data_IF_259724577212
#
_entry.id   IF_259724577212
#
_cell.length_a   1.000
_cell.length_b   1.000
_cell.length_c   1.000
_cell.angle_alpha   90.00
_cell.angle_beta   90.00
_cell.angle_gamma   90.00
#
_symmetry.space_group_name_H-M   'P 1'
#
loop_
_entity.id
_entity.type
_entity.pdbx_description
1 polymer ?
#
# COMPACT_ATOMS: atom_id res chain seq x y z
N UNK A 1 -14.90 44.72 7.77
CA UNK A 1 -14.00 43.51 7.83
C UNK A 1 -13.92 42.14 6.72
N UNK A 2 -12.91 41.94 6.62
CA UNK A 2 -12.55 40.91 5.29
C UNK A 2 -12.97 39.67 5.82
N UNK A 3 -13.73 39.26 4.66
CA UNK A 3 -14.99 37.99 4.58
C UNK A 3 -14.13 36.96 4.11
N UNK A 4 -12.89 36.59 4.69
CA UNK A 4 -12.07 36.04 3.96
C UNK A 4 -11.96 34.72 4.84
N UNK A 5 -12.01 33.38 4.25
CA UNK A 5 -12.37 32.29 4.57
C UNK A 5 -11.05 32.01 5.34
N UNK A 6 -11.25 31.76 6.98
CA UNK A 6 -9.89 31.61 7.85
C UNK A 6 -9.72 29.50 7.60
N UNK A 7 -9.52 29.28 6.21
CA UNK A 7 -9.35 27.62 6.36
C UNK A 7 -8.11 27.44 7.53
N UNK A 8 -8.46 25.93 8.29
CA UNK A 8 -7.42 25.50 8.77
C UNK A 8 -7.03 25.05 8.22
N UNK A 9 -5.30 24.74 8.98
CA UNK A 9 -4.79 23.94 8.37
C UNK A 9 -4.77 22.37 8.03
N UNK A 10 -5.90 21.74 9.15
CA UNK A 10 -6.56 20.68 9.41
C UNK A 10 -7.18 20.05 7.76
N UNK A 11 -8.09 21.67 7.27
CA UNK A 11 -9.37 21.64 6.51
C UNK A 11 -8.17 21.67 4.74
N UNK A 12 -7.00 21.68 5.31
CA UNK A 12 -6.37 21.73 3.78
C UNK A 12 -5.39 20.67 3.61
N UNK A 13 -4.64 19.70 4.63
CA UNK A 13 -4.10 18.78 4.39
C UNK A 13 -4.88 17.41 4.33
N UNK A 14 -6.27 17.21 5.54
CA UNK A 14 -7.21 16.05 5.56
C UNK A 14 -7.99 15.91 4.12
N UNK A 15 -7.30 16.75 2.95
CA UNK A 15 -7.66 16.03 1.77
C UNK A 15 -6.77 15.59 0.95
N UNK A 16 -5.65 15.59 1.46
CA UNK A 16 -4.45 15.38 1.03
C UNK A 16 -4.18 14.15 0.39
N UNK A 17 -3.33 13.53 -0.89
CA UNK A 17 -2.39 12.38 -0.55
C UNK A 17 -1.33 12.07 0.40
N UNK A 18 -0.73 11.64 1.01
CA UNK A 18 0.49 10.84 1.48
C UNK A 18 1.60 11.63 0.53
N UNK A 19 1.25 11.52 -0.94
CA UNK A 19 2.46 12.26 -1.87
C UNK A 19 2.86 13.59 -1.83
N UNK A 20 1.32 14.07 -2.12
CA UNK A 20 1.08 15.57 -1.57
C UNK A 20 1.94 16.27 -0.05
N UNK A 21 1.37 15.48 0.48
CA UNK A 21 1.98 15.93 2.14
C UNK A 21 3.00 15.91 2.07
N UNK A 22 4.16 15.27 1.28
CA UNK A 22 5.88 15.10 1.42
C UNK A 22 6.28 15.77 0.45
N UNK A 23 5.73 16.23 -0.54
CA UNK A 23 5.82 17.07 -1.72
C UNK A 23 6.26 18.54 -1.21
N UNK A 24 4.66 19.06 -0.63
CA UNK A 24 4.54 20.42 -0.03
C UNK A 24 5.43 20.84 1.56
N UNK A 25 5.74 19.65 1.99
CA UNK A 25 6.48 19.53 3.19
C UNK A 25 5.62 19.69 4.35
N UNK A 26 4.34 18.94 4.55
CA UNK A 26 3.66 18.79 5.58
C UNK A 26 4.41 18.07 6.35
N UNK A 27 4.84 16.33 5.59
CA UNK A 27 5.23 15.56 6.63
C UNK A 27 6.66 15.15 5.79
N UNK A 28 6.65 13.56 7.04
CA UNK A 28 8.52 12.74 6.22
C UNK A 28 8.10 11.92 5.67
N UNK A 29 8.77 11.07 5.21
CA UNK A 29 8.87 9.60 5.11
C UNK A 29 8.69 8.70 5.86
N UNK A 30 9.68 9.24 7.56
CA UNK A 30 9.25 8.78 8.64
C UNK A 30 8.00 8.69 9.33
N UNK A 31 7.14 9.54 8.45
CA UNK A 31 5.67 9.58 9.56
C UNK A 31 4.77 8.75 8.91
N UNK A 32 4.77 8.26 7.93
CA UNK A 32 4.34 7.03 7.12
C UNK A 32 4.81 5.46 7.51
N UNK A 33 5.99 5.53 8.34
CA UNK A 33 6.90 4.10 8.31
C UNK A 33 5.85 3.46 9.44
N UNK A 34 5.24 2.15 9.26
CA UNK A 34 4.33 1.40 10.15
C UNK A 34 5.04 -0.24 9.83
N UNK A 35 6.59 -0.42 11.11
CA UNK A 35 7.35 -1.70 11.32
C UNK A 35 6.05 -3.08 10.82
N UNK A 36 4.61 -2.92 11.43
CA UNK A 36 3.68 -4.00 11.12
C UNK A 36 3.45 -4.36 9.38
N UNK A 37 3.34 -3.32 8.61
CA UNK A 37 3.61 -3.03 7.40
C UNK A 37 4.20 -3.77 6.52
N UNK A 38 5.56 -3.70 6.89
CA UNK A 38 6.43 -4.02 6.50
C UNK A 38 6.70 -4.90 6.87
N UNK A 39 6.97 -5.76 8.22
CA UNK A 39 6.91 -7.04 8.27
C UNK A 39 6.14 -7.95 7.25
N UNK A 40 4.71 -7.83 7.27
CA UNK A 40 4.11 -8.20 6.22
C UNK A 40 4.09 -8.08 4.95
N UNK A 41 4.66 -6.91 4.38
CA UNK A 41 5.48 -7.19 2.77
C UNK A 41 6.24 -8.44 2.58
N UNK A 42 7.24 -8.18 3.63
CA UNK A 42 8.33 -9.58 3.96
C UNK A 42 7.87 -11.11 3.61
N UNK A 43 6.70 -11.39 4.29
CA UNK A 43 6.00 -12.40 4.80
C UNK A 43 5.35 -12.39 3.00
N UNK A 44 4.64 -11.55 2.56
CA UNK A 44 4.07 -11.66 1.32
C UNK A 44 5.48 -12.14 0.54
N UNK A 45 6.17 -11.30 0.15
CA UNK A 45 7.33 -11.59 -0.35
C UNK A 45 7.82 -13.05 -0.63
N UNK A 46 8.25 -13.22 0.13
CA UNK A 46 8.35 -15.12 1.11
C UNK A 46 7.49 -15.70 0.04
N UNK A 47 6.44 -16.14 0.56
CA UNK A 47 4.75 -16.22 -0.37
C UNK A 47 4.92 -16.51 -1.42
N UNK A 48 5.37 -15.34 -1.88
CA UNK A 48 5.46 -15.41 -3.78
C UNK A 48 6.52 -16.30 -4.32
N UNK A 49 7.61 -15.84 -3.09
CA UNK A 49 8.62 -16.94 -3.71
C UNK A 49 8.66 -18.71 -3.86
N UNK A 50 8.31 -18.88 -2.79
CA UNK A 50 7.79 -19.72 -2.43
C UNK A 50 6.58 -20.52 -3.91
N UNK A 51 5.93 -20.09 -3.90
CA UNK A 51 4.70 -20.38 -4.21
C UNK A 51 5.30 -20.71 -6.33
N UNK A 52 6.29 -19.25 -6.47
CA UNK A 52 6.89 -19.44 -7.89
C UNK A 52 8.26 -20.94 -8.14
N UNK A 53 8.56 -20.82 -7.01
CA UNK A 53 9.53 -22.05 -6.79
C UNK A 53 9.05 -23.56 -6.74
N UNK A 54 7.70 -23.88 -6.15
CA UNK A 54 6.78 -24.81 -6.10
C UNK A 54 5.84 -25.10 -7.03
N UNK A 55 5.37 -24.04 -7.95
CA UNK A 55 4.82 -23.70 -9.02
C UNK A 55 4.12 -25.32 -9.55
N UNK A 56 2.98 -25.96 -9.57
CA UNK A 56 3.14 -26.81 -9.96
C UNK A 56 2.74 -27.02 -11.22
N UNK A 57 3.26 -27.75 -11.85
CA UNK A 57 3.22 -28.24 -13.46
C UNK A 57 1.92 -28.07 -13.73
N UNK A 58 1.45 -27.42 -15.06
CA UNK A 58 -0.21 -27.15 -15.81
C UNK A 58 -0.92 -28.55 -15.73
N UNK A 59 -0.49 -29.94 -15.84
CA UNK A 59 -0.84 -31.05 -15.89
C UNK A 59 -1.57 -31.04 -14.73
N UNK A 60 -0.93 -30.70 -13.59
CA UNK A 60 -1.24 -30.83 -12.07
C UNK A 60 -2.43 -30.17 -12.19
N UNK A 61 -2.86 -28.94 -12.56
CA UNK A 61 -3.70 -28.31 -12.80
C UNK A 61 -5.00 -28.99 -13.28
N UNK A 62 -4.78 -29.66 -14.95
CA UNK A 62 -5.54 -30.05 -15.84
C UNK A 62 -6.28 -31.44 -15.50
N UNK A 63 -5.70 -31.97 -14.09
CA UNK A 63 -6.07 -33.38 -13.61
C UNK A 63 -7.14 -33.02 -12.51
N UNK A 64 -7.43 -31.58 -11.56
CA UNK A 64 -7.93 -31.29 -10.35
C UNK A 64 -8.74 -30.31 -10.68
N UNK A 65 -8.78 -29.79 -11.42
CA UNK A 65 -9.67 -28.21 -11.68
C UNK A 65 -10.30 -28.37 -12.93
N UNK A 66 -9.94 -29.08 -13.77
CA UNK A 66 -10.85 -29.22 -15.66
C UNK A 66 -11.71 -29.99 -14.99
N UNK A 67 -12.84 -29.52 -14.32
CA UNK A 67 -14.03 -29.64 -14.58
C UNK A 67 -15.15 -28.28 -14.49
N UNK A 68 -15.38 -27.68 -15.77
CA UNK A 68 -16.57 -26.92 -15.89
C UNK A 68 -17.00 -27.04 -16.90
#
# INVERSE_FOLDING_TARGET
>A
MSNEPKTTRYQIVSSMTPSELLSEGYANYDDFYDPCAEERKKEAAIDEEETRKNAKPQEYYDKYYTEF
#
